data_IF_318828339450
#
_entry.id   IF_318828339450
#
_cell.length_a   1.000
_cell.length_b   1.000
_cell.length_c   1.000
_cell.angle_alpha   90.00
_cell.angle_beta   90.00
_cell.angle_gamma   90.00
#
_symmetry.space_group_name_H-M   'P 1'
#
loop_
_entity.id
_entity.type
_entity.pdbx_description
1 polymer ?
#
# COMPACT_ATOMS: atom_id res chain seq x y z
N UNK A 1 -10.44 32.49 5.68
CA UNK A 1 -11.64 31.37 5.06
C UNK A 1 -12.31 30.98 6.29
N UNK A 2 -13.36 30.77 6.65
CA UNK A 2 -14.42 30.61 7.86
C UNK A 2 -14.98 29.56 7.95
N UNK A 3 -14.60 28.93 9.38
CA UNK A 3 -15.83 28.24 9.54
C UNK A 3 -15.37 26.62 9.52
N UNK A 4 -14.49 25.82 10.60
CA UNK A 4 -14.35 24.69 11.18
C UNK A 4 -15.52 24.12 11.95
N UNK A 5 -16.22 24.06 11.22
CA UNK A 5 -17.81 23.80 11.79
C UNK A 5 -17.44 21.96 11.99
N UNK A 6 -17.19 21.71 13.47
CA UNK A 6 -17.55 20.50 13.95
C UNK A 6 -18.31 19.39 13.46
N UNK A 7 -17.54 17.66 12.86
CA UNK A 7 -18.17 16.80 12.55
C UNK A 7 -19.05 16.40 13.40
N UNK A 8 -20.32 15.61 14.38
CA UNK A 8 -20.64 15.09 14.99
C UNK A 8 -19.91 13.44 14.88
N UNK A 9 -19.34 13.10 15.84
CA UNK A 9 -18.51 11.89 15.87
C UNK A 9 -19.76 10.67 16.17
N UNK A 10 -20.73 10.64 15.65
CA UNK A 10 -22.09 9.58 15.72
C UNK A 10 -21.71 8.49 15.05
N UNK A 11 -20.85 7.28 15.59
CA UNK A 11 -21.40 5.98 14.93
C UNK A 11 -20.17 5.71 14.97
N UNK A 12 -18.95 5.57 15.30
CA UNK A 12 -17.43 4.90 15.32
C UNK A 12 -17.90 3.24 14.78
N UNK A 13 -19.12 2.79 13.99
CA UNK A 13 -18.87 1.49 13.80
C UNK A 13 -17.28 1.37 13.33
N UNK A 14 -16.34 0.40 13.71
CA UNK A 14 -15.25 0.09 13.24
C UNK A 14 -14.99 0.48 12.00
N UNK A 15 -14.33 1.41 11.13
CA UNK A 15 -14.87 1.09 9.56
C UNK A 15 -13.45 0.67 9.19
N UNK A 16 -13.34 -0.86 9.02
CA UNK A 16 -12.43 -1.04 8.44
C UNK A 16 -11.67 -1.13 7.63
N UNK A 17 -10.52 -0.86 7.02
CA UNK A 17 -10.13 -0.55 5.75
C UNK A 17 -10.19 -1.60 4.83
N UNK A 18 -10.72 -2.10 4.08
CA UNK A 18 -10.93 -3.33 3.30
C UNK A 18 -9.77 -3.33 2.61
N UNK A 19 -9.36 -1.92 2.06
CA UNK A 19 -8.01 -2.00 1.10
C UNK A 19 -6.99 -2.69 1.92
N UNK A 20 -6.86 -2.07 3.13
CA UNK A 20 -5.15 -2.77 4.00
C UNK A 20 -5.62 -4.37 4.25
N UNK A 21 -6.64 -4.37 4.90
CA UNK A 21 -6.93 -5.82 4.91
C UNK A 21 -6.50 -7.22 3.97
N UNK A 22 -6.75 -6.46 2.47
CA UNK A 22 -6.67 -7.42 1.16
C UNK A 22 -5.71 -7.11 0.59
N UNK A 23 -4.72 -6.15 0.74
CA UNK A 23 -3.40 -6.30 0.72
C UNK A 23 -2.64 -6.65 1.69
N UNK A 24 -3.19 -7.25 3.05
CA UNK A 24 -2.22 -8.05 3.83
C UNK A 24 -2.50 -9.40 3.33
N UNK A 25 -3.88 -10.24 3.05
CA UNK A 25 -4.06 -11.24 2.57
C UNK A 25 -3.64 -11.47 1.29
N UNK A 26 -3.07 -10.69 0.45
CA UNK A 26 -2.82 -10.62 -1.07
C UNK A 26 -0.84 -10.71 -0.88
N UNK A 27 -0.35 -10.19 0.02
CA UNK A 27 0.83 -9.95 0.42
C UNK A 27 1.81 -11.20 -0.36
N UNK A 28 1.44 -12.19 -0.36
CA UNK A 28 2.08 -14.04 -0.64
C UNK A 28 2.16 -13.62 -2.70
N UNK A 29 1.25 -12.89 -3.07
CA UNK A 29 0.89 -12.32 -4.11
C UNK A 29 1.71 -11.53 -5.16
N UNK A 30 2.26 -10.77 -4.14
CA UNK A 30 3.44 -9.75 -5.04
C UNK A 30 4.31 -10.22 -4.15
N UNK A 31 5.01 -11.72 -3.45
CA UNK A 31 5.91 -11.77 -2.77
C UNK A 31 7.67 -11.67 -3.44
N UNK A 32 7.45 -12.09 -4.58
CA UNK A 32 8.46 -11.57 -5.54
C UNK A 32 9.12 -10.19 -5.98
N UNK A 33 7.92 -9.44 -6.17
CA UNK A 33 8.48 -8.33 -6.46
C UNK A 33 8.92 -7.50 -5.45
N UNK A 34 8.03 -8.15 -3.77
CA UNK A 34 8.01 -7.40 -2.72
C UNK A 34 10.26 -7.52 -2.08
N UNK A 35 10.56 -8.56 -2.64
CA UNK A 35 11.81 -9.22 -2.63
C UNK A 35 12.96 -8.33 -3.50
N UNK A 36 12.81 -8.84 -4.95
CA UNK A 36 13.14 -7.49 -5.63
C UNK A 36 13.66 -5.89 -5.19
N UNK A 37 11.88 -5.37 -4.74
CA UNK A 37 12.04 -3.96 -4.17
C UNK A 37 12.50 -3.81 -2.58
N UNK A 38 12.52 -4.98 -1.80
CA UNK A 38 13.80 -5.16 -0.37
C UNK A 38 15.18 -4.96 -1.23
N UNK A 39 15.81 -5.49 -1.93
CA UNK A 39 17.11 -6.00 -2.81
C UNK A 39 17.57 -4.57 -3.17
N UNK A 40 16.50 -3.72 -3.69
CA UNK A 40 17.20 -2.65 -4.63
C UNK A 40 17.08 -1.56 -3.58
N UNK A 41 16.16 -1.56 -2.08
CA UNK A 41 16.42 -0.30 -1.05
C UNK A 41 17.83 -1.26 -0.22
N UNK A 42 18.33 -2.24 -0.32
CA UNK A 42 19.46 -2.36 0.25
C UNK A 42 20.73 -2.10 -0.52
N UNK A 43 20.64 -1.94 -1.80
CA UNK A 43 21.72 -1.42 -2.93
C UNK A 43 21.85 0.20 -1.98
N UNK A 44 20.42 0.66 -2.34
CA UNK A 44 20.61 2.38 -2.69
C UNK A 44 21.06 2.63 -0.96
N UNK A 45 20.30 1.70 0.32
CA UNK A 45 20.84 2.51 1.22
C UNK A 45 22.24 2.31 1.85
N UNK A 46 23.03 1.36 1.21
CA UNK A 46 24.01 1.16 1.10
C UNK A 46 25.47 1.99 0.66
N UNK A 47 24.92 2.66 -0.27
CA UNK A 47 25.25 3.71 -1.03
C UNK A 47 25.66 5.08 -0.06
N UNK A 48 26.32 5.68 -0.14
CA UNK A 48 26.59 7.34 0.81
C UNK A 48 26.38 8.52 -0.84
N UNK A 49 26.72 7.71 -1.83
CA UNK A 49 25.63 8.89 -3.01
C UNK A 49 25.39 8.22 -4.39
N UNK A 50 24.36 8.22 -4.40
CA UNK A 50 23.64 7.14 -5.74
C UNK A 50 22.60 8.01 -6.55
N UNK A 51 22.44 8.21 -7.65
CA UNK A 51 21.59 8.39 -8.41
C UNK A 51 20.31 7.19 -8.63
N UNK A 52 20.71 6.24 -8.27
CA UNK A 52 19.57 5.23 -8.26
C UNK A 52 17.98 4.93 -7.11
N UNK A 53 17.39 4.97 -7.71
CA UNK A 53 15.74 4.49 -7.06
C UNK A 53 15.07 3.66 -7.33
N UNK A 54 14.37 2.97 -6.45
CA UNK A 54 13.89 1.71 -6.54
C UNK A 54 12.52 2.25 -6.76
N UNK A 55 12.02 3.52 -7.51
CA UNK A 55 10.43 3.66 -8.36
C UNK A 55 10.32 2.44 -8.93
N UNK A 56 10.84 1.96 -9.66
CA UNK A 56 10.45 0.89 -10.73
C UNK A 56 9.58 -0.64 -9.81
N UNK A 57 10.60 -1.33 -8.76
CA UNK A 57 10.05 -1.96 -8.12
C UNK A 57 9.10 -2.17 -7.31
N UNK A 58 9.08 -0.42 -6.86
CA UNK A 58 8.02 -0.37 -6.23
C UNK A 58 6.66 0.06 -6.95
N UNK A 59 6.66 0.38 -8.37
CA UNK A 59 4.91 0.51 -8.83
C UNK A 59 4.99 -1.15 -9.25
N UNK A 60 5.73 -1.84 -9.99
CA UNK A 60 5.55 -3.20 -9.71
C UNK A 60 5.27 -4.31 -8.67
N UNK A 61 5.62 -3.90 -7.06
CA UNK A 61 5.14 -4.68 -6.32
C UNK A 61 3.79 -3.99 -5.64
N UNK A 62 3.41 -2.69 -5.93
CA UNK A 62 1.98 -2.20 -5.99
C UNK A 62 1.08 -2.97 -7.13
N UNK A 63 1.72 -2.75 -7.95
CA UNK A 63 0.56 -3.53 -9.47
C UNK A 63 -0.01 -4.89 -9.09
N UNK A 64 1.02 -5.46 -8.67
CA UNK A 64 0.64 -7.09 -8.55
C UNK A 64 0.22 -7.35 -7.40
N UNK A 65 0.30 -6.42 -6.25
CA UNK A 65 -0.62 -6.55 -4.79
C UNK A 65 -1.63 -5.90 -5.08
N UNK A 66 -1.93 -4.66 -5.95
CA UNK A 66 -3.35 -4.21 -6.20
C UNK A 66 -3.73 -5.07 -6.97
N UNK A 67 -3.54 -5.64 -7.84
CA UNK A 67 -4.02 -6.30 -8.79
C UNK A 67 -5.12 -8.13 -8.00
N UNK A 68 -4.13 -8.34 -7.16
CA UNK A 68 -5.15 -9.41 -6.18
C UNK A 68 -5.91 -8.74 -5.41
N UNK A 69 -5.76 -7.40 -5.00
CA UNK A 69 -6.31 -6.41 -3.64
C UNK A 69 -7.76 -6.34 -4.05
N UNK A 70 -7.35 -5.14 -4.78
CA UNK A 70 -8.40 -4.15 -5.14
C UNK A 70 -9.96 -4.89 -5.69
N UNK A 71 -10.08 -6.03 -6.53
CA UNK A 71 -11.20 -6.31 -6.79
C UNK A 71 -11.65 -7.21 -5.65
N UNK A 72 -11.20 -7.39 -4.52
CA UNK A 72 -11.60 -8.21 -3.51
C UNK A 72 -11.97 -7.06 -2.22
N UNK A 73 -11.53 -5.87 -2.07
CA UNK A 73 -11.68 -5.18 -1.17
C UNK A 73 -12.77 -4.32 -1.68
N UNK A 74 -13.04 -3.85 -3.26
CA UNK A 74 -14.53 -3.21 -3.61
C UNK A 74 -15.30 -3.82 -3.24
N UNK A 75 -15.30 -5.39 -3.39
CA UNK A 75 -16.23 -6.02 -3.22
C UNK A 75 -16.87 -6.46 -1.81
N UNK A 76 -16.11 -5.82 -0.56
CA UNK A 76 -16.29 -5.72 0.25
C UNK A 76 -16.62 -4.53 1.24
N UNK A 77 -16.61 -3.40 0.11
CA UNK A 77 -17.26 -2.12 0.15
C UNK A 77 -19.13 -2.29 0.46
N UNK A 78 -19.22 -1.17 1.46
CA UNK A 78 -20.94 -1.28 1.06
C UNK A 78 -21.57 0.01 0.80
#
# INVERSE_FOLDING_TARGET
>A
MPDEGESPEEGSEEVVDQLTQWRERCADHAANFKALLEECNDRVNSRTNTEETCHEEMMDYVHHLDHCAMPKAFKALK
#
